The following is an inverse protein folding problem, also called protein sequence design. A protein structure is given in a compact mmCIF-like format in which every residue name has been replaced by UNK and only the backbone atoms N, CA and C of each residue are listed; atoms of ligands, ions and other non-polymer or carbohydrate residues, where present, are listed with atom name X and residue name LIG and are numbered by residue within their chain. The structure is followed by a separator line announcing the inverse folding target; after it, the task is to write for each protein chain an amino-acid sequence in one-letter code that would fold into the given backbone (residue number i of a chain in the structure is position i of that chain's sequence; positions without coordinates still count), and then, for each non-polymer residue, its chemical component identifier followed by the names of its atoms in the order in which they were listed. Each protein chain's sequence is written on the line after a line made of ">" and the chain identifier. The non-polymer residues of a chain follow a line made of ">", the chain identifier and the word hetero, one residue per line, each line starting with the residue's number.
data_IF_934792712848
#
_entry.id   IF_934792712848
#
_cell.length_a   1.000
_cell.length_b   1.000
_cell.length_c   1.000
_cell.angle_alpha   90.00
_cell.angle_beta   90.00
_cell.angle_gamma   90.00
#
_symmetry.space_group_name_H-M   'P 1'
#
loop_
_entity.id
_entity.type
_entity.pdbx_description
1 polymer ?
#
# COMPACT_ATOMS: atom_id res chain seq x y z
N UNK A 1 18.13 -8.73 13.57
CA UNK A 1 17.90 -7.38 13.13
C UNK A 1 17.03 -6.76 13.37
N UNK A 2 18.09 -6.06 13.93
CA UNK A 2 17.07 -4.83 14.43
C UNK A 2 16.34 -3.59 13.19
N UNK A 3 15.27 -3.70 13.74
CA UNK A 3 14.93 -2.30 12.81
C UNK A 3 15.17 -0.70 13.16
N UNK A 4 16.04 -0.40 12.14
CA UNK A 4 16.10 1.07 12.93
C UNK A 4 15.15 2.23 12.48
N UNK A 5 14.83 2.29 13.53
CA UNK A 5 13.91 3.45 13.95
C UNK A 5 13.67 4.55 12.62
N UNK A 6 12.37 5.37 12.01
CA UNK A 6 12.58 6.04 11.35
C UNK A 6 12.93 7.11 11.47
N UNK A 7 13.46 8.05 10.26
CA UNK A 7 14.18 9.28 10.69
C UNK A 7 13.53 10.24 9.43
N UNK A 8 12.17 11.07 10.48
CA UNK A 8 11.64 11.73 9.31
C UNK A 8 12.01 12.99 9.16
N UNK A 9 11.63 13.26 8.08
CA UNK A 9 12.17 14.68 7.48
C UNK A 9 11.07 15.51 6.88
N UNK A 10 10.80 16.94 6.75
CA UNK A 10 10.48 17.52 5.69
C UNK A 10 11.19 17.19 4.05
N UNK A 11 10.58 17.12 3.94
CA UNK A 11 10.92 16.84 1.90
C UNK A 11 11.17 17.94 1.58
N UNK A 12 11.59 19.21 2.08
CA UNK A 12 12.47 20.21 1.80
C UNK A 12 14.09 19.68 1.89
N UNK A 13 14.27 18.81 2.56
CA UNK A 13 15.59 18.24 3.30
C UNK A 13 16.01 17.56 2.70
N UNK A 14 15.29 16.48 1.59
CA UNK A 14 15.57 15.51 0.81
C UNK A 14 16.72 15.36 0.09
N UNK A 15 17.57 16.59 -0.10
CA UNK A 15 18.60 17.02 -1.29
C UNK A 15 19.88 17.06 0.39
N UNK A 16 19.63 17.39 1.37
CA UNK A 16 20.46 17.12 2.25
C UNK A 16 20.93 15.81 2.94
N UNK A 17 20.00 15.52 3.25
CA UNK A 17 19.56 14.10 3.95
C UNK A 17 19.95 13.12 2.95
N UNK A 18 19.81 13.15 1.68
CA UNK A 18 19.41 11.97 0.90
C UNK A 18 19.98 12.06 -0.44
N UNK A 19 20.44 13.22 -0.75
CA UNK A 19 21.26 14.01 -2.17
C UNK A 19 20.43 13.54 -3.37
N UNK A 20 18.72 13.70 -2.82
CA UNK A 20 17.72 13.30 -3.92
C UNK A 20 16.95 14.46 -4.05
N UNK A 21 16.80 15.35 -4.99
CA UNK A 21 15.62 16.40 -5.10
C UNK A 21 14.49 15.67 -4.79
N UNK A 22 14.00 17.07 -4.21
CA UNK A 22 12.65 16.59 -3.55
C UNK A 22 11.42 16.39 -4.70
N UNK A 23 11.35 17.37 -5.80
CA UNK A 23 10.65 16.88 -6.75
C UNK A 23 10.77 15.47 -7.45
N UNK A 24 11.57 15.29 -7.66
CA UNK A 24 12.10 13.11 -7.50
C UNK A 24 11.47 12.49 -6.57
N UNK A 25 11.22 12.60 -5.38
CA UNK A 25 10.85 11.76 -4.36
C UNK A 25 9.41 12.05 -4.37
N UNK A 26 8.81 13.31 -4.75
CA UNK A 26 7.31 13.80 -4.79
C UNK A 26 7.02 12.83 -6.26
N UNK A 27 7.65 12.88 -7.38
CA UNK A 27 7.22 12.08 -8.64
C UNK A 27 7.12 10.88 -8.35
N UNK A 28 8.31 10.05 -7.35
CA UNK A 28 8.43 8.60 -7.17
C UNK A 28 7.48 8.37 -6.25
N UNK A 29 6.69 9.45 -5.40
CA UNK A 29 5.43 9.05 -4.36
C UNK A 29 4.38 9.42 -5.57
N UNK A 30 4.15 10.07 -5.91
CA UNK A 30 2.93 9.94 -7.59
C UNK A 30 2.93 8.69 -8.02
N UNK A 31 3.71 8.51 -8.01
CA UNK A 31 3.96 6.98 -8.68
C UNK A 31 3.85 5.66 -7.58
N UNK A 32 3.47 5.87 -6.56
CA UNK A 32 3.49 4.84 -5.61
C UNK A 32 4.94 3.98 -5.42
N UNK A 33 6.66 4.73 -5.81
CA UNK A 33 7.57 3.76 -5.56
C UNK A 33 8.08 4.02 -3.92
N UNK A 34 7.36 5.46 -3.52
CA UNK A 34 8.33 5.60 -2.42
C UNK A 34 6.81 6.22 -0.85
N UNK A 35 6.91 5.65 0.19
CA UNK A 35 6.41 6.33 1.15
C UNK A 35 6.58 7.63 1.24
N UNK A 36 5.32 8.52 1.21
CA UNK A 36 5.47 9.76 1.71
C UNK A 36 4.78 9.56 2.98
N UNK A 37 4.64 10.88 4.26
CA UNK A 37 4.05 10.79 5.62
C UNK A 37 3.51 12.10 5.57
N UNK A 38 2.27 12.43 6.51
CA UNK A 38 1.99 13.49 7.01
C UNK A 38 2.31 13.72 8.84
N UNK A 39 2.79 14.84 8.99
CA UNK A 39 2.64 14.51 10.86
C UNK A 39 1.33 15.49 11.47
N UNK A 40 0.17 14.55 12.03
CA UNK A 40 -0.99 14.71 12.76
C UNK A 40 -0.52 15.24 14.07
N UNK A 41 -1.50 16.19 14.79
CA UNK A 41 -1.47 16.26 15.81
C UNK A 41 -2.81 16.52 16.54
N UNK A 42 -3.39 15.44 17.33
CA UNK A 42 -4.37 15.63 17.77
C UNK A 42 -5.69 15.75 16.57
N UNK A 43 -5.92 15.17 15.36
CA UNK A 43 -6.65 15.55 13.73
C UNK A 43 -7.33 15.29 14.30
N UNK A 44 -8.70 15.14 14.89
CA UNK A 44 -9.93 14.61 15.05
C UNK A 44 -10.41 13.73 13.81
N UNK A 45 -11.00 12.49 13.84
CA UNK A 45 -11.01 11.82 12.53
C UNK A 45 -11.33 10.42 13.18
N UNK A 46 -12.37 9.62 11.88
CA UNK A 46 -12.27 8.29 12.07
C UNK A 46 -11.15 7.41 11.58
N UNK A 47 -10.91 6.20 12.80
CA UNK A 47 -10.11 4.80 11.78
C UNK A 47 -10.85 3.70 11.62
N UNK A 48 -10.33 3.13 9.73
CA UNK A 48 -10.91 1.85 9.59
C UNK A 48 -9.23 0.92 9.99
N UNK A 49 -10.53 -0.18 10.81
CA UNK A 49 -9.64 -0.86 10.80
C UNK A 49 -9.77 -2.52 10.35
N UNK A 50 -9.05 -3.03 10.08
CA UNK A 50 -9.36 -5.07 9.84
C UNK A 50 -8.57 -5.72 10.09
N UNK A 51 -8.85 -6.56 11.06
CA UNK A 51 -8.38 -7.18 11.98
C UNK A 51 -8.95 -8.71 11.87
N UNK A 52 -8.18 -9.60 11.85
CA UNK A 52 -8.58 -11.02 12.17
C UNK A 52 -9.34 -11.20 13.15
N UNK A 53 -10.42 -11.87 12.68
CA UNK A 53 -11.56 -12.49 13.40
C UNK A 53 -12.79 -13.33 12.85
N UNK A 54 -13.15 -14.14 13.62
CA UNK A 54 -14.53 -15.00 13.20
C UNK A 54 -15.08 -14.23 13.98
N UNK A 55 -16.99 -14.48 13.95
CA UNK A 55 -18.26 -13.70 14.94
C UNK A 55 -17.15 -13.95 16.41
N UNK A 56 -16.76 -14.56 17.24
CA UNK A 56 -16.32 -15.07 18.25
C UNK A 56 -15.35 -13.91 18.79
N UNK A 57 -14.43 -13.24 17.83
CA UNK A 57 -13.10 -12.67 18.17
C UNK A 57 -13.88 -10.74 18.20
N UNK A 58 -15.24 -10.45 17.29
CA UNK A 58 -15.69 -9.34 17.54
C UNK A 58 -15.42 -8.53 18.33
N UNK A 59 -16.19 -8.94 19.76
CA UNK A 59 -16.35 -8.61 21.25
C UNK A 59 -14.56 -8.35 21.56
N UNK A 60 -13.69 -8.80 21.60
CA UNK A 60 -12.99 -9.46 22.10
C UNK A 60 -11.91 -8.00 21.32
N UNK A 61 -11.91 -7.86 19.94
CA UNK A 61 -10.84 -6.81 19.72
C UNK A 61 -11.86 -5.43 19.87
N UNK A 62 -13.43 -5.17 20.06
CA UNK A 62 -13.97 -4.47 20.61
C UNK A 62 -13.23 -3.64 22.10
N UNK A 63 -12.94 -4.34 22.99
CA UNK A 63 -12.84 -4.35 24.09
C UNK A 63 -11.20 -4.04 24.15
N UNK A 64 -10.47 -4.78 23.49
CA UNK A 64 -8.88 -4.53 23.36
C UNK A 64 -8.90 -3.20 22.99
N UNK A 65 -9.99 -2.32 21.86
CA UNK A 65 -9.83 -1.15 21.34
C UNK A 65 -10.13 0.19 22.43
N UNK A 66 -11.19 -0.32 22.80
CA UNK A 66 -11.55 0.60 24.04
C UNK A 66 -10.60 0.58 25.37
N UNK A 67 -10.39 -0.70 25.96
CA UNK A 67 -8.78 -0.50 27.14
C UNK A 67 -7.63 0.55 26.63
N UNK A 68 -7.69 0.28 25.24
CA UNK A 68 -6.25 1.11 24.82
C UNK A 68 -5.20 0.31 24.75
N UNK A 69 -5.53 -0.78 24.50
CA UNK A 69 -4.12 -1.90 24.05
C UNK A 69 -4.38 -2.45 22.69
N UNK A 70 -5.03 -1.15 21.70
CA UNK A 70 -4.80 -1.82 19.98
C UNK A 70 -3.45 -1.35 19.84
N UNK A 71 -3.66 -1.69 18.38
CA UNK A 71 -1.91 -1.88 17.53
C UNK A 71 -1.64 -0.16 17.62
N UNK A 72 -2.30 0.84 17.34
CA UNK A 72 -2.07 2.27 17.28
C UNK A 72 -1.92 2.97 19.00
N UNK A 73 -2.52 1.86 20.01
CA UNK A 73 -2.75 3.05 21.24
C UNK A 73 -1.50 2.51 22.17
N UNK A 74 -1.37 1.39 22.32
CA UNK A 74 -0.32 1.21 23.51
C UNK A 74 1.22 0.92 23.18
N UNK A 75 1.75 1.61 24.04
CA UNK A 75 2.90 2.31 24.05
C UNK A 75 3.87 0.94 23.42
N UNK A 76 3.85 -0.54 24.11
CA UNK A 76 4.38 -1.95 24.01
C UNK A 76 3.75 -2.18 22.26
N UNK A 77 3.43 -1.57 21.23
CA UNK A 77 3.34 -1.49 19.64
C UNK A 77 4.37 -0.87 18.77
N UNK A 78 4.32 -1.88 17.85
CA UNK A 78 5.87 -1.03 17.11
C UNK A 78 5.31 0.24 16.79
N UNK A 79 3.87 0.54 16.77
CA UNK A 79 4.00 2.01 15.64
C UNK A 79 3.86 3.05 16.57
N UNK A 80 3.66 2.66 18.04
CA UNK A 80 3.05 3.69 18.57
C UNK A 80 4.14 5.13 19.44
N UNK A 81 5.21 4.76 18.52
CA UNK A 81 6.61 6.08 18.44
C UNK A 81 6.34 6.41 17.39
N UNK A 82 5.71 6.19 16.23
CA UNK A 82 6.02 6.48 14.76
C UNK A 82 4.02 7.28 14.75
N UNK A 83 3.34 6.48 15.46
CA UNK A 83 1.85 6.85 14.77
C UNK A 83 0.64 6.77 15.88
N UNK A 84 -0.34 6.93 16.57
CA UNK A 84 -1.21 6.83 17.58
C UNK A 84 -2.41 7.55 17.14
N UNK A 85 -3.29 6.30 17.41
CA UNK A 85 -4.99 6.65 17.78
C UNK A 85 -5.84 6.37 18.73
N UNK A 86 -6.07 7.82 19.02
CA UNK A 86 -7.05 7.71 20.49
C UNK A 86 -8.45 8.00 20.06
N UNK A 87 -8.74 6.63 20.61
CA UNK A 87 -10.30 7.06 20.23
C UNK A 87 -11.20 7.72 21.38
N UNK A 88 -12.10 8.88 20.60
CA UNK A 88 -13.15 9.30 21.66
C UNK A 88 -13.45 8.65 23.19
N UNK A 89 -13.81 9.09 24.13
CA UNK A 89 -14.22 8.63 25.32
C UNK A 89 -15.34 7.64 25.03
N UNK A 90 -16.13 7.05 25.23
CA UNK A 90 -16.78 6.26 24.95
C UNK A 90 -17.53 6.35 23.47
N UNK A 91 -16.52 5.93 22.70
CA UNK A 91 -16.84 5.71 21.24
C UNK A 91 -17.72 4.99 20.85
N UNK A 92 -18.52 5.20 19.92
CA UNK A 92 -19.40 3.80 19.39
C UNK A 92 -17.90 3.02 18.11
N UNK A 93 -17.90 1.67 18.45
CA UNK A 93 -17.15 0.72 17.48
C UNK A 93 -18.41 0.40 16.45
N UNK A 94 -18.35 0.60 15.58
CA UNK A 94 -19.43 0.31 14.17
C UNK A 94 -18.41 -1.36 13.77
N UNK A 95 -18.60 -2.12 14.19
CA UNK A 95 -17.55 -3.53 13.36
C UNK A 95 -19.13 -4.68 12.92
N UNK A 96 -18.05 -5.15 11.56
CA UNK A 96 -18.81 -6.01 10.42
C UNK A 96 -17.88 -6.70 9.72
N UNK A 97 -18.68 -7.69 9.90
CA UNK A 97 -17.96 -9.07 9.41
C UNK A 97 -17.96 -9.21 7.77
N UNK A 98 -16.71 -9.19 7.67
CA UNK A 98 -16.54 -9.06 5.85
C UNK A 98 -17.05 -10.33 5.41
N UNK A 99 -17.85 -10.32 4.07
CA UNK A 99 -18.58 -11.93 3.70
C UNK A 99 -17.09 -12.53 3.22
N UNK A 100 -17.20 -13.82 2.70
CA UNK A 100 -16.32 -14.83 2.07
C UNK A 100 -14.97 -15.27 3.55
N UNK A 101 -14.88 -16.26 3.36
CA UNK A 101 -14.26 -17.09 4.74
C UNK A 101 -12.89 -16.48 4.66
N UNK A 102 -12.79 -15.54 4.69
CA UNK A 102 -11.27 -14.61 5.27
C UNK A 102 -11.35 -14.74 6.13
N UNK A 103 -11.98 -14.48 7.06
CA UNK A 103 -12.02 -14.69 8.78
C UNK A 103 -11.55 -13.55 9.22
N UNK A 104 -12.13 -12.00 8.34
CA UNK A 104 -11.71 -10.59 8.75
C UNK A 104 -12.98 -9.64 8.83
N UNK A 105 -13.06 -8.87 10.33
CA UNK A 105 -13.83 -7.87 10.50
C UNK A 105 -13.02 -6.09 10.46
N UNK A 106 -14.33 -5.79 9.75
CA UNK A 106 -13.55 -4.23 9.45
C UNK A 106 -14.21 -3.30 11.12
N UNK A 107 -13.74 -2.65 11.50
CA UNK A 107 -13.97 -1.51 12.72
C UNK A 107 -13.25 -0.36 12.45
N UNK A 108 -14.66 0.15 12.98
CA UNK A 108 -15.04 1.81 12.97
C UNK A 108 -15.52 2.64 13.60
N UNK A 109 -14.23 3.71 13.91
CA UNK A 109 -14.60 4.22 15.59
C UNK A 109 -13.86 5.27 14.85
N UNK A 110 -14.63 7.05 16.03
CA UNK A 110 -13.93 7.98 15.91
C UNK A 110 -12.93 8.10 16.91
N UNK A 111 -12.04 9.21 17.09
CA UNK A 111 -10.80 9.51 17.72
C UNK A 111 -9.77 10.64 17.06
N UNK A 112 -9.04 10.62 17.74
CA UNK A 112 -7.58 11.21 17.15
C UNK A 112 -6.47 11.11 16.65
N UNK A 113 -6.07 11.53 15.93
CA UNK A 113 -4.79 10.62 15.11
C UNK A 113 -3.83 11.84 15.60
N UNK A 114 -2.18 11.15 15.61
CA UNK A 114 -1.15 12.05 16.46
C UNK A 114 0.03 11.01 15.65
N UNK A 115 0.86 11.77 15.15
CA UNK A 115 2.29 11.21 14.84
C UNK A 115 2.49 11.49 13.18
N UNK A 116 3.46 10.73 12.87
CA UNK A 116 3.52 10.58 11.35
C UNK A 116 2.94 9.34 10.53
N UNK A 117 1.37 9.77 9.66
CA UNK A 117 0.80 8.55 9.39
C UNK A 117 1.17 8.70 7.11
N UNK A 118 0.85 7.46 6.87
CA UNK A 118 1.54 7.47 5.58
C UNK A 118 0.24 8.28 4.99
N UNK A 119 1.08 8.89 3.83
CA UNK A 119 -0.04 9.36 2.89
C UNK A 119 -0.05 8.67 1.47
N UNK A 120 -0.69 8.29 0.84
CA UNK A 120 -1.00 7.92 -0.94
C UNK A 120 -1.78 8.71 -1.36
N UNK A 121 -0.89 9.17 -3.20
CA UNK A 121 -1.66 9.83 -4.17
C UNK A 121 -2.80 8.96 -4.88
N UNK A 122 -3.79 9.44 -4.90
CA UNK A 122 -5.18 9.34 -5.56
C UNK A 122 -4.86 9.29 -7.13
N UNK A 123 -5.29 8.91 -8.12
CA UNK A 123 -5.47 9.26 -9.50
C UNK A 123 -5.49 10.60 -9.63
N UNK A 124 -6.18 11.90 -8.56
CA UNK A 124 -6.18 13.04 -9.10
C UNK A 124 -5.34 13.88 -8.40
N UNK A 125 -4.77 13.45 -7.32
CA UNK A 125 -3.13 13.92 -6.96
C UNK A 125 -2.30 15.10 -7.56
N UNK A 126 -2.36 14.64 -8.87
CA UNK A 126 -1.20 15.13 -9.53
C UNK A 126 -2.12 16.29 -10.58
N UNK A 127 -3.00 16.79 -10.53
CA UNK A 127 -3.92 17.83 -10.65
C UNK A 127 -4.03 19.08 -9.29
N UNK A 128 -3.07 19.01 -8.57
CA UNK A 128 -3.46 19.60 -7.16
C UNK A 128 -2.27 21.14 -7.45
N UNK A 129 -2.98 22.52 -8.26
CA UNK A 129 -2.57 23.66 -8.21
C UNK A 129 -2.06 24.44 -6.82
N UNK A 130 -2.99 23.61 -5.76
CA UNK A 130 -3.39 24.16 -4.57
C UNK A 130 -2.24 23.04 -3.49
N UNK A 131 -2.76 23.41 -2.08
CA UNK A 131 -2.40 22.17 -1.42
C UNK A 131 -3.28 21.01 -1.30
N UNK A 132 -2.74 19.66 -0.96
CA UNK A 132 -3.44 18.78 -0.50
C UNK A 132 -5.00 18.62 0.13
N UNK A 133 -5.75 17.99 -0.36
CA UNK A 133 -6.97 17.41 0.33
C UNK A 133 -7.03 16.24 0.91
N UNK A 134 -6.91 15.66 2.19
CA UNK A 134 -7.26 14.81 3.07
C UNK A 134 -8.44 13.93 2.26
N UNK A 135 -8.66 13.00 1.77
CA UNK A 135 -9.89 12.39 1.48
C UNK A 135 -10.14 11.07 1.73
N UNK A 136 -11.52 10.89 1.91
CA UNK A 136 -11.94 9.50 2.65
C UNK A 136 -11.73 8.38 1.66
N UNK A 137 -11.01 7.33 1.69
CA UNK A 137 -10.76 6.30 1.37
C UNK A 137 -12.16 5.44 0.67
N UNK A 138 -12.95 5.04 2.03
CA UNK A 138 -14.43 4.66 1.61
C UNK A 138 -15.16 5.39 0.12
N UNK A 139 -14.85 6.53 0.09
CA UNK A 139 -15.44 7.93 -1.37
C UNK A 139 -14.90 8.25 -1.94
N UNK A 140 -13.16 7.97 -2.03
CA UNK A 140 -12.53 8.53 -3.01
C UNK A 140 -12.36 7.88 -4.04
N UNK A 141 -12.81 6.33 -4.63
CA UNK A 141 -12.94 5.34 -5.79
C UNK A 141 -14.18 5.73 -6.69
N UNK A 142 -15.24 6.29 -5.43
CA UNK A 142 -16.29 7.14 -6.49
C UNK A 142 -16.22 8.61 -6.58
N UNK A 143 -15.52 8.86 -5.82
CA UNK A 143 -15.41 10.58 -5.96
C UNK A 143 -14.55 11.28 -6.20
N UNK A 144 -13.78 10.28 -7.44
CA UNK A 144 -12.37 11.55 -8.33
C UNK A 144 -12.31 12.54 -8.87
N UNK A 145 -13.25 13.45 -8.10
CA UNK A 145 -13.44 14.60 -8.52
C UNK A 145 -12.76 16.04 -7.60
N UNK A 146 -11.79 15.85 -6.83
CA UNK A 146 -11.46 16.53 -5.81
C UNK A 146 -10.31 16.26 -6.33
N UNK A 147 -9.85 17.83 -7.20
CA UNK A 147 -8.06 17.69 -7.53
C UNK A 147 -6.73 18.07 -5.89
N UNK A 148 -5.86 16.72 -6.35
CA UNK A 148 -5.37 16.70 -4.69
C UNK A 148 -5.28 16.44 -3.65
N UNK A 149 -6.34 15.44 -4.13
CA UNK A 149 -6.69 13.88 -3.21
C UNK A 149 -5.88 13.26 -2.28
N UNK A 150 -5.38 12.92 -1.29
CA UNK A 150 -5.19 12.20 -1.33
C UNK A 150 -5.02 11.29 0.21
N UNK A 151 -5.12 9.86 0.42
CA UNK A 151 -5.56 9.13 1.39
C UNK A 151 -4.35 8.83 2.66
N UNK A 152 -4.86 8.81 3.51
CA UNK A 152 -3.96 8.73 4.60
C UNK A 152 -4.18 7.38 6.05
N UNK A 153 -2.88 6.32 5.30
CA UNK A 153 -3.09 5.06 6.03
C UNK A 153 -2.43 4.62 7.35
N UNK A 154 -2.70 3.48 7.78
CA UNK A 154 -1.74 3.11 9.35
C UNK A 154 -0.36 2.72 8.47
N UNK A 155 -0.04 1.73 9.12
CA UNK A 155 1.05 0.77 9.40
C UNK A 155 1.46 0.60 7.26
N UNK A 156 0.16 -0.28 6.94
CA UNK A 156 -0.33 -0.62 5.51
C UNK A 156 -1.19 0.02 5.13
N UNK A 157 -2.05 -0.98 3.91
CA UNK A 157 -2.87 -0.40 3.15
C UNK A 157 -4.19 -0.89 3.42
N UNK A 158 -4.12 -1.40 4.70
CA UNK A 158 -5.74 -2.54 5.36
C UNK A 158 -5.81 -0.87 6.50
N UNK A 159 -5.60 -0.21 7.17
CA UNK A 159 -5.74 0.18 7.69
C UNK A 159 -5.88 1.93 7.63
N UNK A 160 -6.88 2.86 7.48
CA UNK A 160 -6.71 4.25 7.07
C UNK A 160 -8.15 5.00 7.71
N UNK A 161 -7.47 6.64 7.78
CA UNK A 161 -8.07 7.59 8.26
C UNK A 161 -9.32 7.94 7.77
N UNK A 162 -10.60 8.58 8.02
CA UNK A 162 -11.73 9.16 7.58
C UNK A 162 -11.99 10.48 8.03
N UNK A 163 -11.90 11.32 7.06
CA UNK A 163 -11.93 12.71 7.97
C UNK A 163 -13.28 13.55 7.34
N UNK A 164 -13.92 13.74 8.51
CA UNK A 164 -15.73 14.16 8.71
C UNK A 164 -15.89 15.77 7.70
N UNK A 165 -14.83 16.35 7.90
CA UNK A 165 -14.32 17.83 7.60
C UNK A 165 -13.38 17.79 6.48
N UNK A 166 -13.38 18.49 5.55
CA UNK A 166 -12.41 18.84 4.89
C UNK A 166 -11.31 19.44 5.28
N UNK A 167 -10.19 18.47 5.45
CA UNK A 167 -8.52 18.80 6.02
C UNK A 167 -7.68 18.93 4.64
N UNK A 168 -7.12 20.59 4.37
CA UNK A 168 -6.26 20.95 3.64
C UNK A 168 -4.92 20.90 3.93
N UNK A 169 -3.68 20.41 3.38
CA UNK A 169 -2.25 20.14 3.82
C UNK A 169 -1.32 20.85 2.82
N UNK A 170 -0.69 21.70 3.37
CA UNK A 170 0.09 22.52 2.49
C UNK A 170 1.14 21.09 1.90
N UNK A 171 1.96 21.57 0.75
CA UNK A 171 2.89 20.39 0.15
C UNK A 171 4.31 20.72 1.24
N UNK A 172 4.58 21.42 1.69
CA UNK A 172 5.94 21.42 2.44
C UNK A 172 5.44 20.34 3.87
N UNK A 173 4.14 20.56 4.02
CA UNK A 173 4.14 19.43 5.67
C UNK A 173 4.19 17.85 4.87
N UNK A 174 4.56 17.64 3.72
CA UNK A 174 5.24 16.27 3.63
C UNK A 174 6.57 15.59 3.99
N UNK A 175 6.23 14.66 4.58
CA UNK A 175 7.69 13.89 5.23
C UNK A 175 7.94 12.76 4.56
N UNK A 176 9.67 12.29 4.50
CA UNK A 176 10.03 11.34 4.18
C UNK A 176 10.92 10.78 5.18
N UNK A 177 10.58 9.53 5.33
CA UNK A 177 11.85 8.26 6.33
C UNK A 177 12.81 8.59 5.79
N UNK A 178 14.15 9.07 5.89
CA UNK A 178 15.48 8.77 5.51
C UNK A 178 15.78 7.51 5.05
N UNK A 179 15.41 6.61 6.28
CA UNK A 179 15.80 5.45 6.11
C UNK A 179 15.63 4.53 5.37
N UNK A 180 14.65 4.89 4.20
CA UNK A 180 14.28 4.47 3.17
C UNK A 180 14.46 4.99 2.05
N UNK A 181 15.16 5.99 1.65
CA UNK A 181 15.79 6.88 0.91
C UNK A 181 17.16 6.68 0.89
N UNK A 182 17.79 6.37 1.58
CA UNK A 182 19.06 6.25 1.81
C UNK A 182 19.35 4.52 1.21
N UNK A 183 20.20 4.81 -0.14
CA UNK A 183 20.90 3.83 -0.55
C UNK A 183 21.64 2.78 0.60
N UNK A 184 20.97 1.46 1.06
CA UNK A 184 21.66 0.82 1.67
C UNK A 184 23.67 0.71 0.93
N UNK A 185 24.16 1.23 1.97
CA UNK A 185 25.41 1.28 2.04
C UNK A 185 26.44 0.75 1.30
N UNK A 186 26.84 0.76 0.42
CA UNK A 186 27.76 0.53 -0.41
C UNK A 186 28.72 -0.29 0.04
N UNK A 187 28.84 -1.47 1.08
CA UNK A 187 29.84 -2.36 1.09
C UNK A 187 30.11 -3.12 -0.24
N UNK A 188 31.28 -2.85 -0.94
CA UNK A 188 31.91 -3.84 -2.07
C UNK A 188 31.34 -3.17 -3.49
N UNK A 189 32.27 -3.17 -4.32
CA UNK A 189 32.74 -3.00 -5.58
C UNK A 189 32.51 -4.33 -5.87
N UNK A 190 32.01 -4.75 -6.76
CA UNK A 190 32.76 -5.62 -8.35
C UNK A 190 31.72 -5.94 -8.97
N UNK A 191 31.75 -6.06 -10.53
CA UNK A 191 31.13 -6.51 -11.71
C UNK A 191 29.61 -6.17 -11.85
N UNK A 192 28.76 -6.08 -13.14
CA UNK A 192 27.74 -6.21 -13.75
C UNK A 192 26.98 -6.90 -13.37
N UNK A 193 26.12 -6.72 -12.30
CA UNK A 193 25.46 -7.35 -12.32
C UNK A 193 24.06 -7.50 -12.96
N UNK A 194 23.59 -7.84 -13.91
CA UNK A 194 22.56 -8.32 -14.60
C UNK A 194 21.44 -7.84 -13.51
N UNK A 195 20.23 -7.13 -13.89
CA UNK A 195 18.92 -7.31 -13.32
C UNK A 195 18.03 -8.11 -12.37
N UNK A 196 18.41 -8.42 -11.20
CA UNK A 196 17.58 -9.65 -10.17
C UNK A 196 16.61 -9.52 -10.85
N UNK A 197 15.67 -10.17 -11.73
CA UNK A 197 14.43 -10.31 -11.29
C UNK A 197 13.69 -11.03 -10.77
N UNK A 198 12.60 -10.15 -9.79
CA UNK A 198 12.38 -10.49 -8.31
C UNK A 198 11.36 -12.28 -9.03
N UNK A 199 11.71 -13.05 -7.68
CA UNK A 199 11.30 -14.34 -7.59
C UNK A 199 10.04 -14.22 -7.57
N UNK A 200 9.22 -14.47 -8.22
CA UNK A 200 7.43 -14.96 -7.77
C UNK A 200 7.66 -15.78 -7.22
N UNK A 201 7.01 -15.91 -5.71
CA UNK A 201 6.66 -17.32 -5.12
C UNK A 201 6.04 -18.74 -5.80
N UNK A 202 6.08 -19.57 -4.97
CA UNK A 202 5.61 -21.02 -5.59
C UNK A 202 4.13 -20.94 -5.98
N UNK A 203 3.40 -20.36 -5.39
CA UNK A 203 1.96 -20.33 -5.13
C UNK A 203 1.27 -19.57 -6.31
N UNK A 204 2.15 -18.58 -6.46
CA UNK A 204 1.65 -17.10 -6.96
C UNK A 204 2.24 -17.88 -8.88
N UNK A 205 3.32 -18.65 -9.20
CA UNK A 205 3.03 -19.23 -9.91
C UNK A 205 2.62 -20.23 -10.52
N UNK A 206 2.04 -20.87 -9.46
CA UNK A 206 0.84 -22.21 -9.61
C UNK A 206 -0.26 -21.76 -10.14
N UNK A 207 -0.68 -20.20 -9.38
CA UNK A 207 -2.16 -19.74 -9.86
C UNK A 207 -1.84 -19.15 -11.43
N UNK A 208 -0.88 -18.56 -11.54
CA UNK A 208 -0.14 -18.24 -13.06
C UNK A 208 -0.68 -19.45 -14.11
N UNK A 209 0.03 -20.10 -13.86
CA UNK A 209 -0.22 -21.67 -14.55
C UNK A 209 -1.29 -21.79 -14.95
N UNK A 210 -1.95 -22.08 -13.95
CA UNK A 210 -3.80 -22.51 -14.23
C UNK A 210 -4.22 -21.55 -15.34
N UNK A 211 -4.51 -20.24 -14.31
CA UNK A 211 -4.86 -19.07 -15.46
C UNK A 211 -4.64 -19.64 -16.22
N UNK A 212 -3.28 -19.43 -17.42
CA UNK A 212 -3.06 -19.45 -18.48
C UNK A 212 -3.71 -20.43 -19.13
N UNK A 213 -3.58 -21.89 -18.56
CA UNK A 213 -4.23 -23.42 -18.82
C UNK A 213 -5.42 -23.26 -19.08
N UNK A 214 -6.41 -22.41 -18.10
CA UNK A 214 -7.44 -22.65 -18.51
C UNK A 214 -8.16 -21.31 -19.37
N UNK A 215 -7.84 -20.27 -19.65
CA UNK A 215 -8.18 -19.14 -20.59
C UNK A 215 -7.83 -19.10 -21.95
N UNK A 216 -6.64 -19.49 -22.04
CA UNK A 216 -5.82 -18.97 -23.35
C UNK A 216 -5.27 -19.88 -23.87
N UNK A 217 -6.21 -21.80 -23.98
CA UNK A 217 -5.87 -22.64 -25.33
C UNK A 217 -6.39 -22.61 -26.26
N UNK A 218 -6.13 -22.72 -27.48
CA UNK A 218 -6.10 -23.13 -28.87
C UNK A 218 -7.74 -23.70 -28.35
N UNK A 219 -8.68 -23.63 -29.91
CA UNK A 219 -9.82 -24.71 -30.16
C UNK A 219 -9.23 -25.94 -30.42
N UNK A 220 -8.21 -26.74 -30.65
CA UNK A 220 -7.59 -28.10 -29.90
C UNK A 220 -6.97 -28.08 -28.53
N UNK A 221 -7.35 -27.31 -28.02
CA UNK A 221 -6.76 -27.73 -26.56
C UNK A 221 -5.60 -27.24 -26.37
N UNK A 222 -4.55 -27.54 -27.54
CA UNK A 222 -3.48 -27.41 -27.17
C UNK A 222 -2.68 -25.68 -26.91
N UNK A 223 -1.59 -25.48 -26.67
CA UNK A 223 -0.45 -24.27 -25.75
C UNK A 223 -0.57 -23.65 -27.05
N UNK A 224 -1.03 -22.47 -27.38
CA UNK A 224 -0.93 -21.42 -28.60
C UNK A 224 -0.14 -20.15 -27.61
N UNK A 225 1.13 -20.34 -27.24
CA UNK A 225 2.17 -19.30 -27.01
C UNK A 225 1.84 -17.84 -27.87
N UNK A 226 1.96 -18.01 -29.35
CA UNK A 226 1.20 -16.65 -29.81
C UNK A 226 0.39 -15.74 -29.74
N UNK A 227 -0.91 -17.18 -29.14
CA UNK A 227 -2.23 -16.43 -28.63
C UNK A 227 -2.22 -15.73 -27.41
N UNK A 228 -1.31 -16.90 -26.65
CA UNK A 228 -1.55 -16.10 -25.17
C UNK A 228 -0.56 -14.95 -25.00
N UNK A 229 0.84 -14.83 -25.50
CA UNK A 229 1.64 -13.76 -25.84
C UNK A 229 0.43 -12.22 -25.90
N UNK A 230 0.09 -12.21 -27.05
CA UNK A 230 -0.79 -11.21 -27.67
C UNK A 230 -2.49 -10.99 -26.63
N UNK A 231 -2.94 -11.88 -25.76
CA UNK A 231 -3.92 -11.77 -25.20
C UNK A 231 -3.40 -10.83 -23.92
N UNK A 232 -2.26 -11.55 -23.51
CA UNK A 232 -1.50 -11.22 -21.97
C UNK A 232 -0.97 -10.18 -22.44
N UNK A 233 -0.37 -9.50 -23.43
CA UNK A 233 -0.22 -8.32 -23.82
C UNK A 233 -1.00 -7.38 -23.63
N UNK A 234 -2.51 -7.41 -24.50
CA UNK A 234 -3.75 -6.49 -24.34
C UNK A 234 -4.12 -5.84 -23.18
N UNK A 235 -4.46 -7.32 -22.31
CA UNK A 235 -4.94 -7.48 -21.10
C UNK A 235 -4.03 -6.58 -19.87
N UNK A 236 -2.56 -6.88 -20.11
CA UNK A 236 -1.42 -5.92 -19.06
C UNK A 236 -2.14 -4.22 -19.83
N UNK A 237 -2.01 -4.05 -21.18
CA UNK A 237 -2.22 -2.50 -21.60
C UNK A 237 -3.36 -2.00 -21.09
N UNK A 238 -4.49 -3.14 -20.94
CA UNK A 238 -6.41 -2.18 -20.29
C UNK A 238 -5.38 -2.08 -18.89
N UNK A 239 -4.74 -2.71 -17.88
CA UNK A 239 -4.18 -2.36 -17.06
C UNK A 239 -3.35 -1.74 -16.30
N UNK A 240 -2.69 -1.17 -17.34
CA UNK A 240 -1.72 0.23 -17.31
C UNK A 240 -0.68 -0.66 -17.35
N UNK A 241 -0.03 -1.55 -18.03
CA UNK A 241 0.98 -2.31 -17.73
C UNK A 241 1.61 -1.86 -19.18
N UNK A 242 3.34 -1.05 -19.52
CA UNK A 242 3.32 -1.09 -21.00
C UNK A 242 4.69 -1.89 -21.52
N UNK A 243 4.33 -3.14 -20.42
CA UNK A 243 5.19 -4.01 -21.03
C UNK A 243 4.74 -5.35 -22.01
N UNK A 244 5.36 -5.75 -22.87
CA UNK A 244 4.95 -6.24 -23.65
C UNK A 244 5.11 -8.14 -24.09
N UNK A 245 4.63 -9.01 -23.77
CA UNK A 245 5.06 -10.55 -23.63
C UNK A 245 5.15 -11.28 -25.54
N UNK A 246 6.12 -11.97 -25.11
CA UNK A 246 6.51 -12.67 -26.49
C UNK A 246 6.33 -14.13 -26.16
N UNK A 247 5.94 -15.23 -27.46
CA UNK A 247 5.86 -16.13 -27.28
C UNK A 247 7.25 -16.87 -26.95
N UNK A 248 8.38 -16.48 -27.01
CA UNK A 248 9.28 -17.50 -25.94
C UNK A 248 9.23 -17.23 -24.49
N UNK A 249 8.94 -15.96 -24.07
CA UNK A 249 8.71 -15.52 -22.42
C UNK A 249 7.91 -16.53 -22.12
N UNK A 250 6.84 -16.53 -22.87
CA UNK A 250 5.41 -17.43 -22.30
C UNK A 250 6.10 -19.20 -22.39
N UNK A 251 6.31 -19.63 -23.56
CA UNK A 251 7.33 -20.89 -23.54
C UNK A 251 8.03 -21.22 -22.62
N UNK A 252 9.14 -20.11 -22.06
CA UNK A 252 9.86 -20.29 -20.93
C UNK A 252 9.21 -20.45 -19.62
N UNK A 253 8.40 -19.95 -19.59
CA UNK A 253 7.18 -19.79 -18.25
C UNK A 253 6.75 -20.87 -18.14
N UNK A 254 6.21 -21.67 -18.89
CA UNK A 254 5.19 -22.78 -19.05
C UNK A 254 6.31 -23.99 -18.97
N UNK A 255 7.51 -24.25 -19.67
CA UNK A 255 8.59 -25.31 -19.64
C UNK A 255 9.02 -25.23 -18.17
N UNK A 256 9.52 -24.32 -17.01
CA UNK A 256 9.91 -24.24 -16.40
C UNK A 256 8.96 -24.84 -15.29
N UNK A 257 7.40 -25.06 -15.44
CA UNK A 257 6.30 -25.43 -14.31
C UNK A 257 6.56 -26.73 -14.87
N UNK A 258 6.45 -27.69 -15.93
CA UNK A 258 6.31 -28.92 -16.57
C UNK A 258 7.42 -29.64 -16.23
N UNK A 259 8.41 -29.27 -15.81
CA UNK A 259 10.08 -29.53 -15.47
C UNK A 259 9.77 -29.98 -14.10
N UNK A 260 8.77 -29.38 -13.58
CA UNK A 260 8.79 -29.40 -11.85
C UNK A 260 7.58 -29.72 -11.39
N UNK A 261 6.80 -30.84 -11.90
CA UNK A 261 5.24 -31.75 -11.91
C UNK A 261 6.74 -32.90 -11.58
N UNK A 262 6.64 -33.69 -10.33
CA UNK A 262 7.08 -34.38 -9.25
C UNK A 262 6.16 -34.17 -7.65
#
# INVERSE_FOLDING_TARGET
>A
MTLKQPDFYPLSMASEKCHIMSDNVLNDWLDHKVPLYIRLDALPCQIVRYLGGGQFLLKDWERKIKSGIDYYQHEKMPEFKIRQFYPEKDAEIESRLLEGDLGICRYTYNGHAHGYWRVKATPVTRFAEGPYVLADMDTVRENNNIAGAIAVYGKDDWDYLIFQNKVCRDKSELFFDAQVLLPESEESMSEEKKTKQTRISRSERIALYVMLKEHYLDGNNDVNYSKMAEMLTVTARKHGFSKAFSDDTIAEWIKRFEDKKE
#
